data_IF_545987672657
#
_entry.id   IF_545987672657
#
_cell.length_a   1.000
_cell.length_b   1.000
_cell.length_c   1.000
_cell.angle_alpha   90.00
_cell.angle_beta   90.00
_cell.angle_gamma   90.00
#
_symmetry.space_group_name_H-M   'P 1'
#
loop_
_entity.id
_entity.type
_entity.pdbx_description
1 polymer ?
#
# COMPACT_ATOMS: atom_id res chain seq x y z
N UNK A 1 2.22 24.21 -1.26
CA UNK A 1 1.06 24.28 -0.53
C UNK A 1 1.90 23.99 1.14
N UNK A 2 1.04 24.98 2.12
CA UNK A 2 1.42 24.22 3.61
C UNK A 2 0.80 23.48 3.90
N UNK A 3 0.88 22.41 4.83
CA UNK A 3 0.12 20.84 5.13
C UNK A 3 -0.34 21.83 5.71
N UNK A 4 -1.95 20.96 5.83
CA UNK A 4 -2.95 21.23 6.59
C UNK A 4 -3.05 20.12 7.59
N UNK A 5 -2.82 20.79 8.95
CA UNK A 5 -3.10 19.86 10.45
C UNK A 5 -4.54 20.00 10.69
N UNK A 6 -4.86 19.08 11.38
CA UNK A 6 -6.21 18.70 12.23
C UNK A 6 -5.41 18.45 13.63
N UNK A 7 -5.77 19.25 14.25
CA UNK A 7 -5.57 18.73 15.78
C UNK A 7 -6.94 18.18 16.88
N UNK A 8 -6.91 16.33 17.04
CA UNK A 8 -7.76 15.81 17.64
C UNK A 8 -7.36 15.57 18.67
N UNK A 9 -8.80 16.00 19.89
CA UNK A 9 -8.45 15.39 21.21
C UNK A 9 -8.88 13.97 21.13
N UNK A 10 -8.32 12.66 21.60
CA UNK A 10 -8.58 11.82 21.66
C UNK A 10 -10.06 11.46 22.95
N UNK A 11 -10.95 10.76 23.09
CA UNK A 11 -11.45 10.48 24.72
C UNK A 11 -10.63 9.51 24.90
N UNK A 12 -10.58 9.44 26.56
CA UNK A 12 -9.76 8.55 26.63
C UNK A 12 -10.28 7.56 27.18
N UNK A 13 -9.33 6.16 26.71
CA UNK A 13 -9.56 4.82 26.47
C UNK A 13 -9.88 4.45 25.38
N UNK A 14 -10.53 5.30 24.76
CA UNK A 14 -11.05 5.16 23.04
C UNK A 14 -10.14 3.67 22.03
N UNK A 15 -10.32 3.11 21.46
CA UNK A 15 -9.40 2.31 20.90
C UNK A 15 -9.30 3.10 19.61
N UNK A 16 -7.72 3.31 19.07
CA UNK A 16 -7.45 3.61 17.55
C UNK A 16 -7.22 2.49 16.43
N UNK A 17 -8.07 2.50 15.13
CA UNK A 17 -7.58 1.73 14.41
C UNK A 17 -7.43 2.83 13.39
N UNK A 18 -5.81 2.37 13.12
CA UNK A 18 -5.35 3.04 11.56
C UNK A 18 -5.42 1.88 10.81
N UNK A 19 -4.90 2.52 9.66
CA UNK A 19 -5.52 2.02 8.01
C UNK A 19 -4.74 2.80 6.83
N UNK A 20 -3.43 2.27 6.52
CA UNK A 20 -3.74 3.00 5.47
C UNK A 20 -3.75 2.37 3.26
N UNK A 21 -3.30 3.06 2.60
CA UNK A 21 -3.22 2.51 0.94
C UNK A 21 -4.49 1.66 0.66
N UNK A 22 -5.63 1.58 0.77
CA UNK A 22 -6.81 1.01 0.62
C UNK A 22 -6.97 0.82 -0.63
N UNK A 23 -6.52 1.98 -1.76
CA UNK A 23 -6.35 1.81 -3.10
C UNK A 23 -7.61 1.07 -3.77
N UNK A 24 -8.86 1.65 -3.56
CA UNK A 24 -10.11 1.19 -3.72
C UNK A 24 -10.39 -0.13 -4.02
N UNK A 25 -9.90 -1.19 -2.89
CA UNK A 25 -10.13 -2.36 -2.92
C UNK A 25 -11.14 -2.08 -1.67
N UNK A 26 -12.57 -1.85 -2.07
CA UNK A 26 -13.62 -1.85 -0.96
C UNK A 26 -13.63 -3.44 -0.47
N UNK A 27 -13.91 -4.10 -0.63
CA UNK A 27 -14.21 -6.04 -0.69
C UNK A 27 -12.91 -5.95 0.53
N UNK A 28 -11.68 -5.73 0.71
CA UNK A 28 -10.93 -6.11 1.35
C UNK A 28 -11.25 -4.86 2.48
N UNK A 29 -11.44 -3.85 2.37
CA UNK A 29 -11.47 -3.11 3.59
C UNK A 29 -12.43 -3.26 4.66
N UNK A 30 -13.48 -3.70 4.42
CA UNK A 30 -14.68 -4.18 4.64
C UNK A 30 -14.42 -5.27 5.44
N UNK A 31 -13.95 -6.07 4.98
CA UNK A 31 -13.42 -7.61 5.88
C UNK A 31 -12.59 -7.59 6.81
N UNK A 32 -11.25 -6.30 6.54
CA UNK A 32 -10.94 -5.94 7.53
C UNK A 32 -11.12 -5.36 8.35
N UNK A 33 -12.33 -4.11 8.56
CA UNK A 33 -13.14 -3.68 9.57
C UNK A 33 -13.91 -5.05 10.72
N UNK A 34 -14.66 -5.57 9.99
CA UNK A 34 -14.82 -6.71 10.24
C UNK A 34 -14.02 -7.57 11.40
N UNK A 35 -13.04 -7.82 10.84
CA UNK A 35 -12.02 -8.81 11.25
C UNK A 35 -11.65 -8.45 12.63
N UNK A 36 -11.49 -6.53 12.52
CA UNK A 36 -11.03 -5.80 14.22
C UNK A 36 -12.18 -5.70 15.06
N UNK A 37 -13.52 -6.16 14.43
CA UNK A 37 -14.61 -5.38 15.06
C UNK A 37 -14.33 -4.44 15.24
N UNK A 38 -14.74 -3.73 14.05
CA UNK A 38 -14.73 -1.69 14.45
C UNK A 38 -15.98 -1.83 14.42
N UNK A 39 -16.66 -0.50 15.40
CA UNK A 39 -17.77 0.20 15.94
C UNK A 39 -18.15 1.66 16.04
N UNK A 40 -18.83 1.73 16.19
CA UNK A 40 -19.27 3.32 16.74
C UNK A 40 -18.28 3.70 18.16
N UNK A 41 -18.19 3.05 19.02
CA UNK A 41 -16.38 3.60 19.76
C UNK A 41 -15.39 3.55 19.57
N UNK A 42 -15.19 3.11 18.37
CA UNK A 42 -13.28 3.28 18.12
C UNK A 42 -13.21 4.65 16.88
N UNK A 43 -12.44 5.03 16.86
CA UNK A 43 -11.58 6.05 16.40
C UNK A 43 -11.04 5.34 15.12
N UNK A 44 -11.60 6.04 13.94
CA UNK A 44 -10.73 5.66 13.01
C UNK A 44 -9.89 6.20 12.55
N UNK A 45 -8.71 6.12 11.75
CA UNK A 45 -7.91 6.80 11.08
C UNK A 45 -7.50 6.20 10.04
N UNK A 46 -7.72 7.09 8.58
CA UNK A 46 -7.39 6.67 7.59
C UNK A 46 -6.30 7.30 6.81
N UNK A 47 -4.79 6.74 6.70
CA UNK A 47 -4.00 7.58 6.38
C UNK A 47 -3.42 8.12 4.91
N UNK A 48 -4.55 7.64 3.89
CA UNK A 48 -4.89 8.40 2.48
C UNK A 48 -4.53 7.32 1.93
N UNK A 49 -4.29 7.77 0.79
CA UNK A 49 -4.24 6.52 -0.86
C UNK A 49 -5.41 5.82 -0.80
N UNK A 50 -6.80 6.51 -0.49
CA UNK A 50 -7.72 5.85 -0.66
C UNK A 50 -8.78 5.16 -1.82
N UNK A 51 -8.11 5.79 -2.92
CA UNK A 51 -8.33 5.76 -4.16
C UNK A 51 -7.10 4.98 -5.21
N UNK A 52 -7.47 4.98 -6.18
CA UNK A 52 -6.75 4.85 -7.74
C UNK A 52 -5.77 3.20 -7.58
N UNK A 53 -5.77 2.48 -8.20
CA UNK A 53 -5.21 1.12 -8.98
C UNK A 53 -6.20 0.02 -8.34
N UNK A 54 -6.91 -0.55 -7.59
CA UNK A 54 -7.92 -0.47 -7.45
C UNK A 54 -8.85 -0.70 -8.31
N UNK A 55 -10.00 -1.91 -8.35
CA UNK A 55 -11.32 -1.48 -9.03
C UNK A 55 -12.27 -1.20 -8.73
N UNK A 56 -12.46 -0.34 -7.46
CA UNK A 56 -13.65 0.04 -6.79
C UNK A 56 -13.11 1.23 -6.25
N UNK A 57 -12.88 2.24 -6.84
CA UNK A 57 -12.47 3.61 -6.07
C UNK A 57 -13.49 4.59 -5.73
N UNK A 58 -14.31 4.70 -6.73
CA UNK A 58 -15.47 5.84 -6.48
C UNK A 58 -16.17 4.87 -5.26
N UNK A 59 -16.72 4.01 -5.49
CA UNK A 59 -17.04 3.02 -4.55
C UNK A 59 -16.51 2.95 -3.00
N UNK A 60 -15.82 3.04 -3.22
CA UNK A 60 -14.26 2.95 -1.82
C UNK A 60 -14.40 4.46 -1.03
N UNK A 61 -14.43 5.80 -2.37
CA UNK A 61 -14.69 6.87 -1.69
C UNK A 61 -15.82 7.13 -1.18
N UNK A 62 -16.83 6.98 -1.81
CA UNK A 62 -18.21 7.52 -1.50
C UNK A 62 -18.90 6.12 0.31
N UNK A 63 -18.19 4.95 0.08
CA UNK A 63 -18.20 4.61 1.28
C UNK A 63 -17.62 4.77 2.63
N UNK A 64 -16.13 5.35 2.41
CA UNK A 64 -15.40 6.05 3.49
C UNK A 64 -16.39 7.63 3.94
N UNK A 65 -16.72 8.15 2.57
CA UNK A 65 -17.75 9.31 3.00
C UNK A 65 -18.89 9.19 3.96
N UNK A 66 -19.61 8.25 3.80
CA UNK A 66 -20.59 7.97 4.09
C UNK A 66 -20.15 7.48 5.55
N UNK A 67 -19.49 6.60 5.85
CA UNK A 67 -18.58 5.86 7.22
C UNK A 67 -18.44 7.45 7.93
N UNK A 68 -17.72 8.15 7.59
CA UNK A 68 -17.30 9.44 8.27
C UNK A 68 -18.61 10.31 8.68
N UNK A 69 -19.80 10.22 7.70
CA UNK A 69 -21.12 10.87 8.33
C UNK A 69 -21.19 10.31 9.42
N UNK A 70 -21.04 8.92 10.01
CA UNK A 70 -21.69 8.00 10.83
C UNK A 70 -21.11 7.86 12.31
N UNK A 71 -19.52 7.89 12.08
CA UNK A 71 -18.47 7.55 12.76
C UNK A 71 -17.66 8.45 13.10
N UNK A 72 -16.82 8.45 14.13
CA UNK A 72 -15.91 9.13 14.35
C UNK A 72 -14.27 8.36 13.47
N UNK A 73 -14.49 8.99 12.20
CA UNK A 73 -13.31 9.21 11.59
C UNK A 73 -12.43 10.11 11.01
N UNK A 74 -11.53 9.73 10.97
CA UNK A 74 -10.16 11.23 10.25
C UNK A 74 -9.48 10.29 9.68
N UNK A 75 -9.93 11.27 8.43
CA UNK A 75 -8.68 10.96 7.30
C UNK A 75 -7.93 12.30 6.42
N UNK A 76 -6.81 11.06 6.01
CA UNK A 76 -6.13 12.27 5.75
C UNK A 76 -6.33 11.92 3.86
N UNK A 77 -5.30 13.09 3.06
CA UNK A 77 -4.89 12.74 2.00
C UNK A 77 -3.36 12.02 2.13
N UNK A 78 -3.56 11.34 0.78
CA UNK A 78 -3.03 10.53 0.65
C UNK A 78 -2.11 10.98 -1.04
N UNK A 79 -0.92 11.11 -1.78
CA UNK A 79 -0.77 11.72 -3.00
C UNK A 79 -1.37 11.09 -4.04
N UNK A 80 -2.33 9.87 -3.94
CA UNK A 80 -3.10 9.43 -4.95
C UNK A 80 -4.25 10.41 -4.98
N UNK A 81 -5.05 10.34 -3.98
CA UNK A 81 -6.02 11.46 -3.77
C UNK A 81 -6.07 12.44 -4.15
N UNK A 82 -5.20 13.25 -4.68
CA UNK A 82 -4.89 14.70 -5.15
C UNK A 82 -5.24 14.31 -6.52
N UNK A 83 -6.22 13.72 -7.03
CA UNK A 83 -6.13 13.43 -8.73
C UNK A 83 -7.93 14.47 -9.17
N UNK A 84 -8.42 14.83 -7.93
CA UNK A 84 -9.25 16.27 -7.90
C UNK A 84 -8.76 17.27 -8.87
N UNK A 85 -7.31 17.62 -8.10
CA UNK A 85 -6.88 18.61 -8.96
C UNK A 85 -6.63 18.64 -10.56
N UNK A 86 -6.47 17.26 -11.53
CA UNK A 86 -6.40 17.70 -12.62
C UNK A 86 -7.62 17.55 -13.22
N UNK A 87 -8.97 17.59 -12.22
CA UNK A 87 -10.29 17.71 -12.78
C UNK A 87 -10.61 19.38 -12.82
N UNK A 88 -10.15 19.98 -11.40
CA UNK A 88 -10.50 21.24 -10.73
C UNK A 88 -9.70 22.50 -11.50
N UNK A 89 -8.35 22.44 -11.74
CA UNK A 89 -7.61 23.10 -12.26
C UNK A 89 -7.31 22.47 -13.43
N UNK A 90 -6.93 24.02 -14.73
CA UNK A 90 -6.18 23.66 -16.55
C UNK A 90 -5.23 23.04 -16.46
N UNK A 91 -4.82 22.21 -15.70
CA UNK A 91 -3.73 21.24 -15.62
C UNK A 91 -3.59 20.80 -17.40
N UNK A 92 -2.34 20.44 -17.61
CA UNK A 92 -2.04 19.38 -18.97
C UNK A 92 -2.44 18.67 -19.53
N UNK A 93 -3.84 18.63 -20.06
CA UNK A 93 -5.15 17.38 -20.93
C UNK A 93 -4.21 16.61 -21.47
N UNK A 94 -3.11 16.51 -22.49
CA UNK A 94 -2.57 15.62 -22.99
C UNK A 94 -2.24 14.68 -22.26
N UNK A 95 -1.69 14.94 -20.97
CA UNK A 95 -0.80 14.14 -20.14
C UNK A 95 -2.27 13.18 -19.33
N UNK A 96 -3.19 14.20 -18.98
CA UNK A 96 -4.08 13.88 -18.13
C UNK A 96 -5.14 12.28 -19.38
N UNK A 97 -4.84 12.58 -20.42
CA UNK A 97 -5.77 11.66 -21.17
C UNK A 97 -4.79 10.81 -21.36
N UNK A 98 -3.51 10.82 -21.82
CA UNK A 98 -2.74 9.76 -21.68
C UNK A 98 -2.79 8.82 -20.28
N UNK A 99 -3.05 9.53 -19.55
CA UNK A 99 -2.70 8.56 -18.41
C UNK A 99 -4.04 7.93 -17.69
N UNK A 100 -5.43 8.60 -17.97
CA UNK A 100 -6.59 7.59 -18.61
C UNK A 100 -6.73 6.20 -19.35
N UNK A 101 -6.00 6.83 -20.58
CA UNK A 101 -5.83 5.72 -21.26
C UNK A 101 -4.74 4.19 -20.71
N UNK A 102 -3.35 4.74 -20.01
CA UNK A 102 -3.40 3.81 -19.72
C UNK A 102 -3.29 2.80 -18.38
N UNK A 103 -4.40 3.94 -17.72
CA UNK A 103 -4.71 3.38 -15.99
C UNK A 103 -6.67 3.42 -16.34
N UNK A 104 -6.94 2.25 -16.86
CA UNK A 104 -8.53 2.24 -17.18
C UNK A 104 -8.73 1.56 -15.35
N UNK A 105 -7.80 1.32 -14.62
CA UNK A 105 -8.12 1.34 -13.13
C UNK A 105 -7.56 2.63 -12.50
N UNK A 106 -8.66 3.50 -12.80
CA UNK A 106 -8.35 4.75 -12.32
C UNK A 106 -10.24 5.46 -11.87
N UNK A 107 -10.19 6.49 -9.98
CA UNK A 107 -11.45 6.87 -10.54
C UNK A 107 -11.76 7.63 -11.32
N UNK A 108 -11.16 8.34 -12.18
CA UNK A 108 -11.89 8.69 -13.62
C UNK A 108 -12.42 8.61 -14.57
N UNK A 109 -11.77 7.46 -14.67
CA UNK A 109 -12.68 5.87 -15.60
C UNK A 109 -13.74 5.40 -14.91
N UNK A 110 -13.62 5.18 -13.39
CA UNK A 110 -14.68 5.13 -13.16
C UNK A 110 -15.82 6.13 -13.14
N UNK A 111 -15.95 7.28 -13.33
CA UNK A 111 -16.45 8.42 -13.00
C UNK A 111 -17.09 8.52 -14.29
N UNK A 112 -16.24 8.09 -15.27
CA UNK A 112 -16.40 8.44 -16.94
C UNK A 112 -17.39 7.72 -17.41
N UNK A 113 -17.20 5.80 -16.91
CA UNK A 113 -17.95 4.95 -17.30
C UNK A 113 -19.42 5.45 -16.45
N UNK A 114 -19.65 5.76 -15.30
CA UNK A 114 -21.35 6.02 -14.99
C UNK A 114 -21.59 6.89 -15.74
N UNK A 115 -20.88 7.77 -16.37
CA UNK A 115 -21.27 9.24 -16.96
C UNK A 115 -21.44 8.63 -18.32
N UNK A 116 -21.60 7.43 -19.16
CA UNK A 116 -21.14 6.86 -20.59
C UNK A 116 -20.73 7.30 -21.24
N UNK A 117 -19.50 7.54 -20.78
CA UNK A 117 -18.06 7.92 -21.30
C UNK A 117 -17.18 7.42 -21.37
N UNK A 118 -16.39 7.34 -23.01
CA UNK A 118 -15.58 6.19 -23.09
C UNK A 118 -14.49 7.13 -23.74
N UNK A 119 -13.56 6.79 -22.48
CA UNK A 119 -12.02 7.49 -22.96
C UNK A 119 -11.20 6.80 -23.96
N UNK A 120 -11.17 7.35 -25.01
CA UNK A 120 -9.90 7.09 -25.78
C UNK A 120 -9.45 8.29 -26.34
N UNK A 121 -8.47 8.02 -27.44
CA UNK A 121 -7.14 8.61 -27.81
C UNK A 121 -7.75 10.24 -28.48
N UNK A 122 -9.04 10.57 -29.02
CA UNK A 122 -9.94 11.56 -29.37
C UNK A 122 -10.19 12.21 -28.49
N UNK A 123 -10.58 11.78 -27.12
CA UNK A 123 -11.50 12.21 -26.29
C UNK A 123 -11.33 13.94 -25.69
N UNK A 124 -12.02 14.59 -25.73
CA UNK A 124 -12.18 15.91 -25.62
C UNK A 124 -12.03 16.36 -24.04
N UNK A 125 -11.45 16.06 -23.34
CA UNK A 125 -10.58 16.18 -21.97
C UNK A 125 -11.01 17.11 -21.37
N UNK A 126 -11.72 18.13 -21.98
CA UNK A 126 -11.82 19.61 -21.22
C UNK A 126 -13.72 19.45 -20.96
N UNK A 127 -14.36 18.54 -21.99
CA UNK A 127 -15.44 18.09 -22.11
C UNK A 127 -15.57 17.37 -20.76
N UNK A 128 -14.73 16.65 -20.92
CA UNK A 128 -15.16 15.44 -19.78
C UNK A 128 -14.89 16.08 -18.21
N UNK A 129 -13.90 16.99 -18.02
CA UNK A 129 -13.90 17.46 -16.88
C UNK A 129 -14.90 18.57 -16.59
N UNK A 130 -15.72 19.24 -17.63
CA UNK A 130 -16.33 19.44 -17.37
C UNK A 130 -17.84 19.05 -16.83
N UNK A 131 -17.87 17.92 -17.21
CA UNK A 131 -18.76 16.55 -16.94
C UNK A 131 -18.79 15.97 -15.72
N UNK A 132 -17.27 16.29 -14.93
CA UNK A 132 -17.07 15.34 -13.88
C UNK A 132 -17.23 16.29 -12.78
N UNK A 133 -17.40 18.13 -13.25
CA UNK A 133 -16.90 19.05 -12.21
C UNK A 133 -18.83 19.10 -11.85
N UNK A 134 -19.57 18.87 -12.72
CA UNK A 134 -20.81 19.12 -12.70
C UNK A 134 -21.69 17.90 -12.11
N UNK A 135 -20.97 16.72 -12.29
CA UNK A 135 -21.70 15.34 -11.74
C UNK A 135 -20.85 14.78 -10.31
N UNK A 136 -19.55 15.04 -10.13
CA UNK A 136 -19.42 14.66 -8.90
C UNK A 136 -18.41 15.61 -7.71
N UNK A 137 -18.70 16.50 -7.98
CA UNK A 137 -18.72 18.24 -7.40
C UNK A 137 -18.29 17.85 -5.60
N UNK A 138 -19.29 16.65 -5.21
CA UNK A 138 -19.22 16.37 -3.71
C UNK A 138 -18.33 15.55 -3.47
N UNK A 139 -17.65 14.81 -4.28
CA UNK A 139 -16.41 13.73 -4.05
C UNK A 139 -15.74 14.66 -4.29
N UNK A 140 -15.25 15.50 -5.34
CA UNK A 140 -14.17 16.07 -5.38
C UNK A 140 -13.94 17.39 -4.43
N UNK A 141 -15.10 17.84 -3.75
CA UNK A 141 -14.79 18.95 -2.98
C UNK A 141 -14.50 17.83 -1.41
N UNK A 142 -15.21 16.87 -1.19
CA UNK A 142 -14.75 16.22 -0.08
C UNK A 142 -13.02 15.44 0.12
N UNK A 143 -12.25 15.07 -1.00
CA UNK A 143 -11.05 15.07 -1.20
C UNK A 143 -10.14 16.20 -1.65
N UNK A 144 -11.12 17.48 -1.84
CA UNK A 144 -9.76 18.59 -1.47
C UNK A 144 -9.95 18.99 -0.55
N UNK A 145 -11.14 18.61 0.88
CA UNK A 145 -10.89 19.49 1.96
C UNK A 145 -10.08 18.71 2.92
N UNK A 146 -9.66 17.16 2.62
CA UNK A 146 -8.51 16.07 3.71
C UNK A 146 -7.37 17.14 4.08
N UNK A 147 -7.35 17.13 5.38
CA UNK A 147 -6.11 17.44 6.19
C UNK A 147 -4.55 16.49 5.71
N UNK A 148 -3.77 16.63 6.06
CA UNK A 148 -2.34 16.06 5.12
C UNK A 148 -1.51 15.16 6.42
N UNK A 149 -2.36 16.23 7.72
CA UNK A 149 -1.74 15.73 8.64
C UNK A 149 -2.56 15.62 10.61
N UNK A 150 -3.16 15.09 10.84
CA UNK A 150 -3.94 14.59 11.85
C UNK A 150 -2.82 14.18 13.50
N UNK A 151 -3.13 15.04 14.30
CA UNK A 151 -2.56 15.31 15.70
C UNK A 151 -3.31 15.30 16.95
N UNK A 152 -2.75 14.09 17.55
CA UNK A 152 -3.26 14.03 18.80
C UNK A 152 -2.40 13.89 19.93
N UNK A 153 -2.87 14.04 21.85
CA UNK A 153 -1.53 14.03 22.23
C UNK A 153 -0.72 13.15 22.12
N UNK A 154 -0.47 11.73 21.42
CA UNK A 154 0.51 11.06 21.71
C UNK A 154 0.96 10.44 20.18
N UNK A 155 0.18 10.76 19.27
CA UNK A 155 0.51 10.19 17.91
C UNK A 155 0.31 11.60 16.66
N UNK A 156 1.15 11.49 15.76
CA UNK A 156 1.06 12.13 14.07
C UNK A 156 1.17 10.93 13.51
N UNK A 157 -0.36 11.46 12.79
CA UNK A 157 -0.91 10.71 11.40
C UNK A 157 -0.24 11.51 10.22
N UNK A 158 0.79 10.99 9.26
CA UNK A 158 0.96 11.52 8.03
C UNK A 158 0.55 10.20 6.95
N UNK A 159 -0.01 10.89 5.92
CA UNK A 159 0.52 9.70 4.76
C UNK A 159 2.27 9.33 4.63
N UNK A 160 3.21 9.68 4.35
CA UNK A 160 4.69 9.19 3.66
C UNK A 160 5.28 9.20 4.72
N UNK A 161 5.33 10.77 5.40
CA UNK A 161 6.45 11.13 6.48
C UNK A 161 6.28 12.51 7.14
N UNK A 162 7.26 13.08 7.60
CA UNK A 162 7.11 14.44 8.27
C UNK A 162 8.58 14.84 8.61
N UNK A 163 8.68 16.02 8.53
CA UNK A 163 10.42 16.81 9.03
C UNK A 163 9.86 17.25 10.81
N UNK A 164 11.02 16.86 11.25
CA UNK A 164 11.16 17.39 12.76
C UNK A 164 11.02 18.99 12.31
N UNK A 165 10.10 19.54 13.68
CA UNK A 165 9.30 20.96 13.89
C UNK A 165 7.84 21.53 13.89
N UNK A 166 7.76 22.60 13.17
CA UNK A 166 6.30 22.64 13.30
C UNK A 166 5.37 22.35 11.96
N UNK A 167 4.86 21.37 12.51
CA UNK A 167 3.65 20.83 11.25
C UNK A 167 3.56 21.58 10.71
N UNK A 168 2.23 22.68 10.95
CA UNK A 168 1.87 23.49 10.03
C UNK A 168 2.78 24.66 9.31
N UNK A 169 3.69 24.14 9.33
CA UNK A 169 4.98 24.39 7.95
C UNK A 169 5.34 23.73 7.37
N UNK A 170 5.12 22.54 7.60
CA UNK A 170 5.52 21.67 6.32
C UNK A 170 4.85 21.74 5.30
N UNK A 171 6.07 21.33 4.30
CA UNK A 171 4.90 21.33 2.89
C UNK A 171 4.11 20.04 2.80
N UNK A 172 3.00 20.18 2.01
CA UNK A 172 1.91 19.24 1.69
C UNK A 172 2.11 17.67 0.69
N UNK A 173 2.69 18.22 -0.21
CA UNK A 173 3.48 17.27 -1.05
C UNK A 173 4.78 16.51 -0.46
N UNK A 174 5.54 17.01 0.41
CA UNK A 174 6.41 16.21 0.98
C UNK A 174 5.90 15.69 2.38
N UNK A 175 4.61 15.63 3.09
CA UNK A 175 3.85 15.58 3.96
C UNK A 175 3.13 13.92 3.18
N UNK A 176 2.96 14.01 2.10
CA UNK A 176 2.53 12.91 1.30
C UNK A 176 3.25 12.36 -0.07
N UNK A 177 4.39 12.55 0.05
CA UNK A 177 5.29 11.61 -0.70
C UNK A 177 6.64 11.73 -0.32
N UNK A 178 6.63 10.81 0.74
CA UNK A 178 8.87 10.78 1.51
C UNK A 178 8.79 9.44 1.69
N UNK A 179 9.67 8.95 0.47
CA UNK A 179 9.88 7.69 0.32
C UNK A 179 10.82 7.19 1.10
N UNK A 180 10.83 5.98 1.64
CA UNK A 180 11.65 5.25 2.65
C UNK A 180 11.72 5.70 3.62
N UNK A 181 10.26 6.55 4.24
CA UNK A 181 11.01 7.65 5.87
C UNK A 181 11.59 6.69 6.95
N UNK A 182 11.19 5.42 7.24
CA UNK A 182 12.05 4.92 8.24
C UNK A 182 13.65 4.76 7.95
N UNK A 183 13.82 5.04 7.16
CA UNK A 183 15.21 4.98 7.07
C UNK A 183 16.00 6.43 7.00
N UNK A 184 15.61 7.45 7.30
CA UNK A 184 15.94 8.56 6.68
C UNK A 184 16.82 8.86 8.24
N UNK A 185 16.79 8.40 9.24
CA UNK A 185 17.19 8.10 10.95
C UNK A 185 16.64 9.53 11.47
N UNK A 186 15.56 9.75 11.16
CA UNK A 186 14.47 10.83 12.31
C UNK A 186 14.00 10.34 13.45
N UNK A 187 13.61 10.76 14.57
CA UNK A 187 12.90 10.84 15.69
C UNK A 187 11.94 11.56 16.00
N UNK A 188 11.45 11.23 16.74
CA UNK A 188 10.21 12.13 17.08
C UNK A 188 9.45 11.81 18.61
N UNK A 189 9.52 13.34 19.29
CA UNK A 189 8.96 13.41 20.61
C UNK A 189 7.37 12.43 20.41
N UNK A 190 6.18 12.25 19.72
CA UNK A 190 5.04 11.61 19.41
C UNK A 190 5.58 10.13 18.21
N UNK A 191 4.59 9.42 18.35
CA UNK A 191 4.15 8.30 17.88
C UNK A 191 4.28 8.99 16.56
N UNK A 192 5.10 8.43 15.14
CA UNK A 192 4.59 8.81 13.68
C UNK A 192 3.74 7.97 12.87
N UNK A 193 2.85 7.57 12.73
CA UNK A 193 2.51 6.54 12.06
C UNK A 193 2.08 7.24 10.30
N UNK A 194 2.61 6.14 9.45
CA UNK A 194 2.46 6.64 7.90
C UNK A 194 2.21 5.23 7.41
N UNK A 195 1.79 5.70 6.32
CA UNK A 195 1.68 4.98 5.19
C UNK A 195 2.49 4.37 3.64
N UNK A 196 2.14 4.80 2.94
CA UNK A 196 2.61 5.13 1.22
C UNK A 196 3.86 4.50 0.97
N UNK A 197 4.97 3.74 1.69
CA UNK A 197 5.51 3.20 1.33
C UNK A 197 5.72 1.71 2.45
N UNK A 198 5.73 0.41 0.71
CA UNK A 198 5.21 -0.68 1.55
C UNK A 198 6.28 -1.35 2.17
N UNK A 199 5.76 -1.76 3.52
CA UNK A 199 7.23 -2.56 4.41
C UNK A 199 7.83 -3.30 4.26
N UNK A 200 7.11 -4.20 3.52
CA UNK A 200 8.12 -5.48 2.40
C UNK A 200 9.29 -4.79 1.41
N UNK A 201 9.09 -3.41 1.56
CA UNK A 201 10.23 -2.68 1.16
C UNK A 201 11.59 -2.52 2.22
N UNK A 202 11.29 -2.86 3.06
CA UNK A 202 12.60 -2.34 4.36
C UNK A 202 13.18 -3.65 5.05
N UNK A 203 12.43 -4.85 4.48
CA UNK A 203 13.72 -5.98 4.27
C UNK A 203 14.56 -6.22 3.84
N UNK A 204 16.16 -5.96 4.29
CA UNK A 204 16.62 -6.36 2.85
C UNK A 204 17.42 -8.04 2.72
N UNK A 205 16.67 -9.01 3.79
CA UNK A 205 17.12 -10.41 3.34
C UNK A 205 15.86 -10.97 3.07
N UNK A 206 14.52 -10.44 3.88
CA UNK A 206 13.45 -11.27 3.21
C UNK A 206 12.59 -9.31 2.96
N UNK A 207 11.14 -9.62 2.77
CA UNK A 207 10.29 -8.87 2.11
C UNK A 207 8.89 -9.16 3.67
N UNK A 208 8.22 -8.61 4.43
CA UNK A 208 7.44 -9.03 5.51
C UNK A 208 6.35 -7.58 4.96
N UNK A 209 5.28 -8.02 4.85
CA UNK A 209 3.99 -7.08 4.74
C UNK A 209 3.17 -6.57 6.09
N UNK A 210 3.70 -6.60 7.47
CA UNK A 210 3.60 -6.23 8.71
C UNK A 210 3.78 -4.76 9.21
N UNK A 211 2.84 -4.25 9.72
CA UNK A 211 3.81 -3.05 10.44
C UNK A 211 4.95 -2.94 10.92
N UNK A 212 6.00 -2.36 10.78
CA UNK A 212 6.70 -1.95 11.60
C UNK A 212 6.68 -0.53 12.21
N UNK A 213 7.19 -1.01 14.00
CA UNK A 213 7.37 -0.35 14.81
C UNK A 213 9.04 0.06 15.22
N UNK A 214 9.46 1.21 15.18
CA UNK A 214 10.53 1.89 15.50
C UNK A 214 10.16 2.54 16.95
N UNK A 215 10.94 2.17 18.12
CA UNK A 215 10.37 2.87 19.36
C UNK A 215 11.44 3.58 19.00
N UNK A 216 12.67 3.67 18.90
CA UNK A 216 13.65 4.21 19.27
C UNK A 216 13.41 5.31 18.40
N UNK A 217 13.07 5.39 17.34
CA UNK A 217 12.55 6.41 15.99
C UNK A 217 11.54 7.25 16.44
N UNK A 218 10.32 6.49 17.34
CA UNK A 218 9.07 6.57 17.30
C UNK A 218 8.37 6.54 16.25
N UNK A 219 8.48 5.86 14.89
CA UNK A 219 8.29 6.03 13.69
C UNK A 219 7.25 4.16 13.50
N UNK A 220 6.15 4.35 13.28
CA UNK A 220 5.37 3.07 12.80
C UNK A 220 4.87 3.25 11.32
N UNK A 221 5.16 2.68 10.75
CA UNK A 221 4.77 2.46 9.06
C UNK A 221 4.23 0.72 9.35
N UNK A 222 2.72 1.39 8.31
CA UNK A 222 1.49 0.34 8.24
C UNK A 222 1.17 -0.19 7.10
N UNK A 223 2.20 0.88 5.58
CA UNK A 223 1.50 0.18 4.54
C UNK A 223 1.71 -1.48 4.05
N UNK A 224 1.06 -2.27 3.95
CA UNK A 224 1.24 -3.47 3.57
C UNK A 224 1.36 -3.75 2.15
N UNK A 225 1.18 -2.56 1.41
CA UNK A 225 1.80 -2.93 -0.03
C UNK A 225 0.14 -3.53 -0.64
N UNK A 226 -0.70 -3.47 -0.39
CA UNK A 226 -2.50 -3.43 -0.65
C UNK A 226 -2.32 -3.00 -2.59
N UNK A 227 -2.68 -3.49 -3.23
CA UNK A 227 -3.34 -3.36 -4.67
C UNK A 227 -1.85 -2.81 -5.83
N UNK A 228 -0.73 -2.30 -4.89
CA UNK A 228 0.79 -2.35 -4.98
C UNK A 228 1.19 -3.15 -5.71
N UNK A 229 1.78 -4.02 -4.35
CA UNK A 229 2.12 -5.48 -4.63
C UNK A 229 1.31 -7.00 -4.98
N UNK A 230 2.07 -7.86 -5.68
CA UNK A 230 0.73 -8.88 -5.70
C UNK A 230 1.06 -9.75 -3.96
N UNK A 231 1.84 -9.55 -3.54
CA UNK A 231 2.07 -10.29 -1.70
C UNK A 231 1.20 -9.67 -1.11
N UNK A 232 0.48 -7.89 -1.80
CA UNK A 232 0.06 -6.79 -0.87
C UNK A 232 -0.91 -7.52 0.59
N UNK A 233 -1.39 -6.65 1.24
CA UNK A 233 -2.41 -6.77 2.37
C UNK A 233 -2.67 -5.83 3.02
N UNK A 234 -3.75 -5.76 3.39
CA UNK A 234 -4.61 -4.25 4.16
C UNK A 234 -3.72 -4.97 5.80
N UNK A 235 -3.49 -3.63 5.98
CA UNK A 235 -2.64 -3.59 7.71
C UNK A 235 -3.86 -2.23 8.01
N UNK A 236 -4.22 -3.08 9.40
CA UNK A 236 -5.05 -2.15 10.37
C UNK A 236 -3.49 -2.20 11.64
N UNK A 237 -3.40 -1.18 12.54
CA UNK A 237 -2.84 -0.79 13.25
C UNK A 237 -3.84 -0.48 14.55
N UNK A 238 -3.69 -0.95 15.58
CA UNK A 238 -4.72 -0.75 16.70
C UNK A 238 -4.20 -0.49 18.17
N UNK A 239 -4.46 0.65 18.55
CA UNK A 239 -3.75 1.38 19.42
C UNK A 239 -4.70 1.19 21.18
N UNK A 240 -4.61 0.80 21.90
CA UNK A 240 -5.16 1.10 22.82
C UNK A 240 -4.60 2.14 23.96
N UNK A 241 -3.73 2.18 23.79
CA UNK A 241 -2.31 3.63 24.45
C UNK A 241 -1.18 3.43 23.85
N UNK A 242 0.12 3.94 24.33
CA UNK A 242 1.03 4.37 23.76
C UNK A 242 1.70 3.27 24.09
N UNK A 243 1.49 2.27 25.02
CA UNK A 243 2.34 0.79 25.44
C UNK A 243 1.66 -0.45 24.81
N UNK A 244 0.41 -0.62 24.34
CA UNK A 244 -0.40 -1.17 24.08
C UNK A 244 -1.00 -1.04 22.30
N UNK A 245 -0.41 -1.62 21.73
CA UNK A 245 0.14 -1.28 19.90
C UNK A 245 0.05 -2.59 19.54
N UNK A 246 -1.00 -3.05 18.42
CA UNK A 246 -1.10 -4.25 18.05
C UNK A 246 -1.46 -4.31 16.56
N UNK A 247 -1.81 -5.06 15.75
CA UNK A 247 -2.04 -5.22 14.78
C UNK A 247 -2.78 -6.52 14.12
N UNK A 248 -4.10 -6.01 13.31
CA UNK A 248 -4.44 -7.07 12.20
C UNK A 248 -4.03 -6.83 10.89
N UNK A 249 -4.18 -8.11 9.77
CA UNK A 249 -3.99 -7.77 8.49
C UNK A 249 -4.76 -8.69 7.68
N UNK A 250 -5.06 -8.78 6.73
CA UNK A 250 -5.76 -9.57 5.88
C UNK A 250 -5.45 -9.16 4.16
N UNK A 251 -5.23 -10.22 3.32
CA UNK A 251 -5.27 -10.47 1.98
C UNK A 251 -6.44 -11.12 0.97
N UNK A 252 -6.33 -10.79 -0.26
CA UNK A 252 -7.64 -11.55 -1.26
C UNK A 252 -6.39 -12.63 -2.04
N UNK A 253 -5.49 -13.12 -1.29
CA UNK A 253 -4.65 -13.99 -1.99
C UNK A 253 -5.10 -15.71 -1.25
N UNK A 254 -5.43 -16.45 -2.40
CA UNK A 254 -5.88 -17.84 -2.38
C UNK A 254 -5.12 -18.56 -1.52
N UNK A 255 -5.72 -19.40 -0.74
CA UNK A 255 -5.00 -20.53 0.55
C UNK A 255 -4.22 -21.39 0.13
N UNK A 256 -3.63 -21.92 1.16
CA UNK A 256 -2.66 -23.72 0.88
C UNK A 256 -2.36 -24.07 1.99
N UNK A 257 -2.44 -25.17 2.45
CA UNK A 257 -2.14 -25.55 3.52
C UNK A 257 -0.64 -26.51 3.38
N UNK A 258 -0.08 -26.39 4.26
CA UNK A 258 1.70 -27.03 4.38
C UNK A 258 1.24 -28.38 5.03
N UNK A 259 2.05 -29.69 4.14
CA UNK A 259 1.73 -30.77 4.65
C UNK A 259 3.04 -31.66 4.88
N UNK A 260 3.95 -30.86 5.20
CA UNK A 260 5.37 -31.04 5.08
C UNK A 260 5.86 -29.97 5.82
N UNK A 261 7.06 -30.19 6.73
CA UNK A 261 8.33 -28.87 7.28
C UNK A 261 9.42 -28.62 6.10
N UNK A 262 9.49 -27.44 6.42
CA UNK A 262 10.34 -26.93 5.53
C UNK A 262 10.86 -25.76 6.55
N UNK A 263 12.88 -25.80 6.44
CA UNK A 263 13.26 -24.47 7.00
C UNK A 263 13.63 -23.54 6.28
N UNK A 264 13.92 -21.70 6.97
CA UNK A 264 14.29 -20.64 6.05
C UNK A 264 15.72 -21.57 5.74
N UNK A 265 16.47 -20.84 4.40
CA UNK A 265 17.69 -20.57 4.12
C UNK A 265 17.96 -19.51 4.55
N UNK A 266 19.64 -18.82 4.39
CA UNK A 266 20.20 -18.17 5.16
C UNK A 266 20.87 -17.10 4.34
N UNK A 267 21.45 -16.12 4.33
CA UNK A 267 22.40 -15.29 3.23
C UNK A 267 21.14 -14.80 1.79
N UNK A 268 20.29 -14.46 2.14
CA UNK A 268 19.27 -13.85 1.43
C UNK A 268 18.49 -12.88 0.87
N UNK A 269 18.37 -12.15 0.09
CA UNK A 269 18.27 -10.96 -0.56
C UNK A 269 16.58 -10.88 -0.87
N UNK A 270 15.97 -9.71 -0.59
CA UNK A 270 14.82 -9.14 -0.91
C UNK A 270 14.88 -8.02 -2.13
N UNK A 271 15.47 -8.18 -3.45
CA UNK A 271 15.28 -7.36 -4.42
C UNK A 271 13.67 -6.61 -4.27
N UNK A 272 13.63 -5.30 -4.72
CA UNK A 272 12.36 -4.45 -4.35
C UNK A 272 12.40 -3.68 -5.70
N UNK A 273 11.47 -2.83 -5.80
CA UNK A 273 11.15 -1.97 -7.16
C UNK A 273 12.46 -0.91 -6.82
N UNK A 274 12.77 -0.71 -5.59
CA UNK A 274 13.93 0.90 -5.17
C UNK A 274 14.90 0.29 -5.82
N UNK A 275 15.47 -1.11 -5.86
CA UNK A 275 16.84 -1.46 -6.13
C UNK A 275 16.39 -2.66 -6.65
N UNK A 276 16.22 -2.88 -8.42
CA UNK A 276 15.99 -3.70 -8.46
C UNK A 276 16.94 -4.12 -10.12
N UNK A 277 18.08 -3.39 -10.48
CA UNK A 277 18.79 -4.04 -11.35
C UNK A 277 19.59 -4.74 -11.08
N UNK A 278 19.60 -6.28 -12.36
CA UNK A 278 19.90 -7.08 -11.97
C UNK A 278 21.18 -7.33 -13.61
N UNK A 279 22.01 -8.21 -13.33
CA UNK A 279 23.04 -9.18 -14.22
C UNK A 279 22.30 -10.52 -14.66
N UNK A 280 21.81 -10.63 -15.97
CA UNK A 280 21.31 -12.03 -16.15
C UNK A 280 22.84 -12.69 -16.61
N UNK A 281 23.21 -13.81 -15.99
CA UNK A 281 24.41 -14.68 -15.86
C UNK A 281 24.06 -15.74 -16.63
N UNK A 282 23.12 -16.46 -16.30
CA UNK A 282 22.59 -17.80 -17.11
C UNK A 282 20.94 -17.70 -16.73
N UNK A 283 20.15 -18.12 -18.54
CA UNK A 283 19.15 -18.08 -18.78
C UNK A 283 18.81 -19.61 -18.61
N UNK A 284 17.66 -20.32 -17.94
CA UNK A 284 17.11 -21.44 -18.55
C UNK A 284 15.42 -21.37 -18.83
N UNK A 285 14.85 -22.20 -19.05
CA UNK A 285 13.11 -22.41 -19.50
C UNK A 285 12.15 -21.37 -18.38
N UNK A 286 12.57 -21.71 -17.16
CA UNK A 286 11.35 -21.10 -16.42
C UNK A 286 11.98 -20.22 -15.53
N UNK A 287 13.32 -19.62 -14.68
CA UNK A 287 13.89 -19.28 -14.17
C UNK A 287 15.51 -18.39 -14.54
N UNK A 288 16.07 -17.53 -14.21
CA UNK A 288 17.35 -17.04 -14.99
C UNK A 288 17.90 -17.00 -13.40
N UNK A 289 19.37 -17.43 -13.59
CA UNK A 289 20.73 -16.75 -12.76
C UNK A 289 20.60 -15.54 -13.05
N UNK A 290 20.55 -14.99 -11.80
CA UNK A 290 21.10 -13.24 -12.34
C UNK A 290 21.69 -13.03 -10.78
N UNK A 291 22.39 -11.94 -11.11
CA UNK A 291 23.22 -11.51 -9.87
C UNK A 291 22.83 -9.90 -9.84
N UNK A 292 21.94 -9.77 -8.31
CA UNK A 292 21.71 -8.72 -8.11
C UNK A 292 22.74 -7.13 -7.65
N UNK A 293 22.55 -6.07 -8.59
CA UNK A 293 24.09 -5.66 -8.87
C UNK A 293 24.43 -4.48 -7.34
N UNK A 294 23.62 -4.36 -6.43
CA UNK A 294 23.94 -3.25 -5.42
C UNK A 294 24.46 -4.44 -4.31
N UNK A 295 24.35 -6.05 -4.04
CA UNK A 295 24.47 -6.30 -3.18
C UNK A 295 25.32 -7.41 -3.90
N UNK A 296 25.41 -7.70 -5.13
CA UNK A 296 26.82 -8.78 -5.57
C UNK A 296 25.87 -10.04 -5.35
N UNK A 297 24.75 -10.41 -5.36
CA UNK A 297 24.11 -11.38 -4.56
C UNK A 297 23.26 -12.17 -5.79
N UNK A 298 24.42 -13.66 -5.80
CA UNK A 298 23.16 -14.01 -7.05
C UNK A 298 22.29 -15.33 -6.38
N UNK A 299 21.11 -15.07 -7.87
CA UNK A 299 19.58 -15.33 -7.14
C UNK A 299 19.21 -16.29 -8.63
N UNK A 300 18.12 -17.33 -8.35
CA UNK A 300 17.44 -17.62 -9.24
C UNK A 300 16.28 -16.81 -9.68
N UNK A 301 15.52 -15.67 -10.68
CA UNK A 301 15.08 -15.02 -10.51
C UNK A 301 13.86 -15.62 -11.93
N UNK A 302 12.81 -15.67 -11.75
CA UNK A 302 11.35 -16.36 -12.66
C UNK A 302 11.57 -15.07 -14.07
N UNK A 303 11.47 -15.99 -15.05
CA UNK A 303 11.52 -14.87 -16.47
C UNK A 303 11.05 -14.56 -16.53
N UNK A 304 9.54 -14.59 -16.07
CA UNK A 304 8.06 -13.48 -16.03
C UNK A 304 8.58 -11.89 -15.57
N UNK A 305 9.42 -12.27 -14.18
CA UNK A 305 9.81 -10.86 -13.32
C UNK A 305 11.02 -10.29 -13.58
N UNK A 306 11.69 -10.79 -14.86
CA UNK A 306 12.68 -10.07 -15.69
C UNK A 306 11.91 -9.20 -16.91
N UNK A 307 12.33 -7.87 -17.24
CA UNK A 307 12.55 -6.59 -18.10
C UNK A 307 13.49 -6.26 -18.23
N UNK A 308 13.61 -5.19 -19.53
CA UNK A 308 14.53 -4.51 -20.40
C UNK A 308 14.31 -3.23 -19.98
N UNK A 309 15.20 -2.16 -19.28
CA UNK A 309 15.17 -0.91 -19.28
C UNK A 309 15.95 -0.09 -19.99
N UNK A 310 15.79 0.88 -19.73
CA UNK A 310 16.90 2.32 -20.89
C UNK A 310 18.31 1.84 -20.78
N UNK A 311 18.23 1.59 -18.91
CA UNK A 311 19.67 1.08 -18.58
C UNK A 311 19.84 -0.24 -17.88
N UNK A 312 19.19 -1.16 -18.48
CA UNK A 312 19.41 -2.80 -18.72
C UNK A 312 18.95 -3.60 -18.26
N UNK A 313 18.98 -5.00 -17.95
CA UNK A 313 18.08 -5.20 -17.07
C UNK A 313 17.92 -5.45 -15.41
N UNK A 314 16.41 -5.44 -15.51
CA UNK A 314 16.18 -5.27 -14.17
C UNK A 314 14.72 -6.18 -13.25
N UNK A 315 14.52 -6.59 -12.46
CA UNK A 315 13.29 -7.60 -11.99
C UNK A 315 11.99 -6.53 -11.38
N UNK A 316 10.49 -7.65 -11.14
CA UNK A 316 9.96 -6.44 -10.11
C UNK A 316 10.68 -7.58 -9.17
N UNK A 317 9.65 -7.27 -7.81
CA UNK A 317 9.97 -7.81 -6.38
C UNK A 317 10.19 -8.93 -6.45
N UNK A 318 11.04 -9.64 -6.15
CA UNK A 318 12.02 -11.07 -5.42
C UNK A 318 12.54 -11.01 -4.58
N UNK A 319 12.57 -12.66 -4.06
CA UNK A 319 13.38 -13.13 -3.06
C UNK A 319 13.80 -14.67 -3.33
N UNK A 320 15.24 -14.72 -2.78
CA UNK A 320 15.44 -16.41 -2.55
C UNK A 320 15.33 -16.72 -1.49
N UNK A 321 14.32 -15.87 -0.33
CA UNK A 321 14.03 -16.68 1.01
C UNK A 321 13.43 -17.97 0.77
N UNK A 322 14.01 -18.65 1.62
CA UNK A 322 13.22 -19.84 1.69
C UNK A 322 11.77 -19.41 3.13
N UNK A 323 10.79 -20.05 2.77
CA UNK A 323 9.69 -19.70 4.48
C UNK A 323 9.62 -20.91 5.03
N UNK A 324 10.25 -20.30 5.93
CA UNK A 324 10.07 -21.39 7.57
C UNK A 324 8.56 -21.35 7.71
N UNK A 325 8.43 -23.25 7.79
CA UNK A 325 6.69 -23.35 7.68
C UNK A 325 6.79 -24.65 8.10
N UNK A 326 5.43 -25.07 9.18
CA UNK A 326 5.31 -26.61 9.80
C UNK A 326 4.24 -27.24 8.57
N UNK A 327 4.12 -28.22 9.32
CA UNK A 327 2.93 -29.31 8.90
C UNK A 327 1.66 -28.51 9.28
N UNK A 328 0.88 -28.41 8.61
CA UNK A 328 -0.87 -27.84 9.44
C UNK A 328 -0.94 -26.30 9.30
N UNK A 329 0.00 -25.39 8.76
CA UNK A 329 -0.02 -23.83 8.45
C UNK A 329 -0.71 -23.77 7.46
N UNK A 330 -1.06 -22.41 7.31
CA UNK A 330 -1.86 -21.86 6.33
C UNK A 330 -1.14 -20.96 5.90
N UNK A 331 -0.94 -20.77 4.01
CA UNK A 331 0.22 -19.52 3.76
C UNK A 331 -1.01 -19.07 2.90
N UNK A 332 -1.22 -18.04 2.37
CA UNK A 332 -1.00 -16.97 0.97
C UNK A 332 -0.47 -17.57 -0.06
N UNK A 333 -0.43 -17.94 -1.14
CA UNK A 333 0.14 -18.21 -2.55
C UNK A 333 -0.05 -16.86 -3.06
N UNK A 334 1.17 -16.52 -3.48
CA UNK A 334 1.56 -15.08 -4.16
C UNK A 334 1.85 -15.73 -5.83
N UNK A 335 2.57 -16.65 -5.67
CA UNK A 335 2.89 -17.29 -7.32
C UNK A 335 3.20 -18.47 -7.25
N UNK A 336 2.73 -19.52 -8.25
CA UNK A 336 2.91 -20.44 -8.27
C UNK A 336 4.36 -20.97 -9.22
N UNK A 337 4.79 -21.70 -9.41
CA UNK A 337 5.77 -21.70 -10.60
C UNK A 337 6.46 -23.66 -10.48
N UNK A 338 7.06 -24.06 -11.16
CA UNK A 338 6.99 -25.80 -11.44
C UNK A 338 7.53 -26.76 -10.25
N UNK A 339 8.74 -26.26 -9.49
CA UNK A 339 9.46 -26.58 -8.51
C UNK A 339 8.51 -26.07 -7.15
N UNK A 340 8.63 -25.29 -6.93
CA UNK A 340 7.87 -23.82 -5.80
C UNK A 340 7.16 -22.44 -6.26
N UNK A 341 6.38 -22.64 -4.93
CA UNK A 341 5.37 -21.99 -4.85
C UNK A 341 6.09 -20.43 -4.37
N UNK A 342 6.04 -19.06 -4.42
CA UNK A 342 6.26 -18.01 -3.54
C UNK A 342 4.71 -18.17 -2.54
N UNK A 343 5.21 -18.09 -1.54
CA UNK A 343 3.86 -17.58 -0.93
C UNK A 343 4.47 -16.63 0.77
N UNK A 344 3.29 -16.20 1.27
CA UNK A 344 3.38 -15.34 2.26
C UNK A 344 2.56 -16.36 3.57
N UNK A 345 3.30 -15.76 4.63
CA UNK A 345 3.05 -16.48 5.93
C UNK A 345 3.22 -15.48 7.09
N UNK A 346 1.88 -14.99 7.69
CA UNK A 346 2.19 -14.15 9.07
C UNK A 346 3.00 -12.56 8.29
N UNK A 347 2.36 -12.20 6.83
CA UNK A 347 3.40 -10.85 6.36
C UNK A 347 4.27 -11.89 5.83
N UNK A 348 5.52 -13.04 6.24
CA UNK A 348 6.35 -12.50 5.67
C UNK A 348 6.60 -13.85 4.10
N UNK A 349 7.18 -13.15 3.12
CA UNK A 349 7.21 -14.21 2.00
C UNK A 349 8.20 -14.62 1.59
N UNK A 350 8.46 -15.93 1.04
CA UNK A 350 8.77 -16.93 0.78
C UNK A 350 8.86 -17.66 -0.02
N UNK A 351 9.61 -18.89 -0.68
CA UNK A 351 9.12 -19.55 -1.30
C UNK A 351 9.12 -20.84 -0.60
N UNK A 352 7.79 -21.84 -0.94
CA UNK A 352 8.40 -23.11 -0.23
C UNK A 352 7.79 -24.50 -1.62
N UNK A 353 8.27 -25.36 -1.45
CA UNK A 353 8.91 -26.75 -2.03
C UNK A 353 7.31 -26.99 -2.22
N UNK A 354 6.68 -27.26 -3.69
CA UNK A 354 5.64 -27.46 -4.08
C UNK A 354 5.00 -28.81 -3.52
N UNK A 355 6.12 -29.57 -3.02
CA UNK A 355 5.68 -31.12 -2.90
C UNK A 355 5.55 -31.13 -1.48
N UNK A 356 5.44 -29.63 -0.96
CA UNK A 356 5.03 -29.69 0.78
C UNK A 356 3.57 -28.86 0.90
N UNK A 357 3.44 -28.36 0.08
CA UNK A 357 2.38 -27.45 -0.60
C UNK A 357 1.03 -27.91 -1.09
N UNK A 358 -0.63 -27.95 -0.44
CA UNK A 358 -1.33 -28.53 -0.88
C UNK A 358 -2.57 -27.23 -1.28
N UNK A 359 -2.82 -26.86 -2.66
CA UNK A 359 -4.31 -25.66 -2.45
C UNK A 359 -4.71 -26.10 -1.98
N UNK A 360 -5.52 -24.98 -0.96
CA UNK A 360 -7.07 -25.20 -1.02
C UNK A 360 -8.00 -24.47 -1.19
N UNK A 361 -8.79 -25.38 -2.67
CA UNK A 361 -9.77 -25.12 -3.43
C UNK A 361 -11.01 -24.85 -2.78
N UNK A 362 -11.32 -23.24 -2.43
CA UNK A 362 -12.82 -22.86 -2.16
C UNK A 362 -13.63 -23.22 -2.53
#
# INVERSE_FOLDING_TARGET
MKAIVEEVTTAENKRIIAISDIHGNLGLFQRLLGKVRYTENDILVLLGDLIEKGPMSLDTLRYIIELSGKHEVYVLSGNCDTLWEDVKYEVDDENLLRYMILREKSVLNEMCRELSIDVNEQSDIKYIKRQMRQSYSYELDWLEQLPHVIETESFVFAHAGIVPGNLREQNARTVMKTDAFLEQGLSFPKYVVVGHWPTANYGREKGCCNPIVSKEQRIISIDGGNMIKREGQLNALIINDTEDITFAALDDLAKGEIIADQAANSNTVNITWADNAVEMLRREQEFSLCRHKSSNHELWIKNSRLFEAKDGMHCYDCTDYFLPVAKGDIVSIVEISSKHTLAKKDGTIGWVSNEKLKAIVD
#
